data_IF_120542345903
#
_entry.id   IF_120542345903
#
_cell.length_a   1.000
_cell.length_b   1.000
_cell.length_c   1.000
_cell.angle_alpha   90.00
_cell.angle_beta   90.00
_cell.angle_gamma   90.00
#
_symmetry.space_group_name_H-M   'P 1'
#
loop_
_entity.id
_entity.type
_entity.pdbx_description
1 polymer ?
#
# COMPACT_ATOMS: atom_id res chain seq x y z
N UNK A 1 20.95 -10.23 5.32
CA UNK A 1 20.28 -9.80 5.27
C UNK A 1 18.51 -10.69 4.71
N UNK A 2 17.49 -10.65 5.61
CA UNK A 2 16.02 -11.02 5.80
C UNK A 2 15.40 -9.76 4.78
N UNK A 3 14.78 -10.85 4.08
CA UNK A 3 13.69 -10.28 3.44
C UNK A 3 12.27 -9.79 3.27
N UNK A 4 11.67 -8.60 3.63
CA UNK A 4 10.56 -8.97 4.78
C UNK A 4 9.26 -8.50 3.44
N UNK A 5 8.31 -8.96 3.24
CA UNK A 5 6.91 -8.78 2.24
C UNK A 5 6.63 -7.49 2.64
N UNK A 6 6.85 -6.51 1.56
CA UNK A 6 5.77 -5.08 1.54
C UNK A 6 5.10 -5.34 0.45
N UNK A 7 3.69 -4.31 0.62
CA UNK A 7 3.28 -4.15 -0.72
C UNK A 7 3.62 -2.94 -1.13
N UNK A 8 3.86 -3.08 -2.69
CA UNK A 8 4.44 -2.12 -3.59
C UNK A 8 3.14 -1.38 -4.52
N UNK A 9 3.15 -0.72 -4.58
CA UNK A 9 2.58 0.36 -6.00
C UNK A 9 2.68 -0.63 -7.20
N UNK A 10 1.64 -0.90 -8.14
CA UNK A 10 1.99 -1.89 -9.59
C UNK A 10 1.31 -1.08 -10.34
N UNK A 11 1.55 -1.23 -11.71
CA UNK A 11 0.46 -1.35 -12.92
C UNK A 11 0.11 -2.64 -13.47
N UNK A 12 0.46 -3.46 -12.60
CA UNK A 12 0.42 -5.21 -13.42
C UNK A 12 -1.06 -5.05 -13.28
N UNK A 13 -1.62 -5.93 -14.18
CA UNK A 13 -3.57 -6.22 -13.97
C UNK A 13 -4.15 -4.48 -14.21
N UNK A 14 -3.59 -3.74 -14.29
CA UNK A 14 -4.16 -2.50 -14.54
C UNK A 14 -5.24 -2.22 -15.97
N UNK A 15 -6.27 -1.77 -16.28
CA UNK A 15 -7.14 -1.69 -17.14
C UNK A 15 -8.00 -2.44 -17.55
N UNK A 16 -8.06 -3.71 -16.69
CA UNK A 16 -8.82 -4.82 -16.67
C UNK A 16 -10.10 -4.41 -16.16
N UNK A 17 -10.34 -3.36 -15.53
CA UNK A 17 -11.64 -2.42 -14.79
C UNK A 17 -11.95 -1.25 -15.47
N UNK A 18 -12.52 -0.67 -15.94
CA UNK A 18 -12.79 1.16 -15.56
C UNK A 18 -12.43 1.77 -14.87
N UNK A 19 -12.53 1.06 -13.30
CA UNK A 19 -11.93 1.80 -12.20
C UNK A 19 -11.10 1.62 -11.71
N UNK A 20 -9.98 1.15 -12.48
CA UNK A 20 -8.18 1.00 -12.30
C UNK A 20 -7.54 2.07 -12.10
N UNK A 21 -7.09 2.70 -11.25
CA UNK A 21 -6.17 3.94 -11.47
C UNK A 21 -4.39 3.43 -10.57
N UNK A 22 -3.45 4.24 -10.95
CA UNK A 22 -2.01 4.18 -11.03
C UNK A 22 -1.61 5.86 -11.40
N UNK A 23 -1.72 6.39 -10.40
CA UNK A 23 -1.39 7.47 -10.54
C UNK A 23 0.35 7.96 -9.66
N UNK A 24 0.09 6.52 -8.53
CA UNK A 24 1.45 6.35 -7.85
C UNK A 24 2.68 5.84 -8.52
N UNK A 25 3.82 6.04 -7.81
CA UNK A 25 5.09 5.30 -9.07
C UNK A 25 4.89 3.84 -8.84
N UNK A 26 5.29 3.37 -9.61
CA UNK A 26 5.48 1.89 -9.58
C UNK A 26 6.70 1.07 -8.50
N UNK A 27 6.21 0.64 -7.81
CA UNK A 27 7.24 0.34 -6.86
C UNK A 27 7.56 1.17 -5.70
N UNK A 28 6.73 1.87 -5.88
CA UNK A 28 6.87 2.85 -4.33
C UNK A 28 5.95 1.57 -2.96
N UNK A 29 5.92 2.34 -2.08
CA UNK A 29 5.94 1.66 -0.37
C UNK A 29 4.03 2.17 -0.44
N UNK A 30 3.13 1.36 -0.57
CA UNK A 30 1.84 2.16 -0.11
C UNK A 30 1.28 1.87 1.39
N UNK A 31 0.27 3.13 1.73
CA UNK A 31 -0.80 2.94 2.94
C UNK A 31 -1.65 2.78 2.55
N UNK A 32 -2.77 2.22 3.33
CA UNK A 32 -4.12 2.13 3.35
C UNK A 32 -4.85 3.38 4.05
N UNK A 33 -5.39 4.56 3.39
CA UNK A 33 -5.89 5.55 4.15
C UNK A 33 -6.93 5.39 4.97
N UNK A 34 -6.79 5.81 6.42
CA UNK A 34 -8.07 5.43 7.68
C UNK A 34 -9.63 5.88 7.61
N UNK A 35 -9.53 7.11 6.40
CA UNK A 35 -10.91 7.55 6.20
C UNK A 35 -11.30 6.83 4.77
N UNK A 36 -12.00 5.61 4.85
CA UNK A 36 -13.21 5.59 3.93
C UNK A 36 -14.75 6.33 4.01
N UNK A 37 -14.39 7.94 3.95
CA UNK A 37 -15.20 8.68 3.95
C UNK A 37 -15.91 8.75 2.33
N UNK A 38 -15.16 8.66 1.41
CA UNK A 38 -15.86 8.82 -0.25
C UNK A 38 -15.54 6.98 -0.53
N UNK A 39 -16.96 6.79 -0.85
CA UNK A 39 -16.85 5.24 -1.32
C UNK A 39 -16.05 5.19 -2.86
N UNK A 40 -15.51 6.35 -3.64
CA UNK A 40 -14.41 6.14 -4.43
C UNK A 40 -13.16 6.57 -4.49
N UNK A 41 -12.61 6.38 -2.68
CA UNK A 41 -11.44 6.79 -2.34
C UNK A 41 -10.83 5.13 -1.87
N UNK A 42 -11.43 4.44 -2.56
CA UNK A 42 -11.13 2.68 -2.27
C UNK A 42 -9.79 2.59 -2.97
N UNK A 43 -8.90 2.77 -2.61
CA UNK A 43 -7.31 3.04 -3.05
C UNK A 43 -6.39 2.91 -1.84
N UNK A 44 -5.22 2.67 -2.63
CA UNK A 44 -3.89 2.77 -1.56
C UNK A 44 -2.97 3.97 -2.00
N UNK A 45 -2.62 4.36 -1.48
CA UNK A 45 -1.71 5.63 -1.14
C UNK A 45 -0.41 5.37 -1.44
N UNK A 46 0.31 5.99 -2.22
CA UNK A 46 2.06 5.56 -2.40
C UNK A 46 2.77 6.66 -1.55
N UNK A 47 3.75 6.17 -0.63
CA UNK A 47 3.82 6.85 0.24
C UNK A 47 5.10 8.18 0.04
N UNK A 48 5.33 7.88 -1.44
CA UNK A 48 6.28 8.29 -1.90
C UNK A 48 5.98 9.82 -2.94
N UNK A 49 4.92 9.51 -3.38
CA UNK A 49 4.70 10.44 -4.41
C UNK A 49 2.95 11.13 -3.88
N UNK A 50 2.23 10.32 -2.45
CA UNK A 50 1.34 10.49 -2.83
C UNK A 50 -0.04 10.46 -3.24
N UNK A 51 -0.01 10.07 -4.19
CA UNK A 51 -0.53 9.54 -5.69
C UNK A 51 -1.49 8.53 -5.08
N UNK A 52 -2.79 7.76 -5.81
CA UNK A 52 -3.31 6.91 -5.30
C UNK A 52 -3.25 5.50 -6.68
N UNK A 53 -3.53 4.19 -6.12
CA UNK A 53 -3.36 3.31 -7.05
C UNK A 53 -4.45 2.05 -6.70
N UNK A 54 -5.36 1.47 -6.81
CA UNK A 54 -6.33 0.51 -7.23
C UNK A 54 -5.61 -0.66 -7.07
N UNK A 55 -3.95 -1.04 -7.56
CA UNK A 55 -3.65 -2.32 -7.53
C UNK A 55 -2.25 -1.92 -7.02
N UNK A 56 -1.70 -3.01 -6.14
CA UNK A 56 -0.40 -3.39 -5.22
C UNK A 56 0.28 -4.72 -5.56
N UNK A 57 1.27 -5.04 -5.83
CA UNK A 57 1.83 -6.48 -5.56
C UNK A 57 2.63 -6.42 -4.45
N UNK A 58 2.93 -7.57 -3.29
CA UNK A 58 3.55 -8.62 -2.55
C UNK A 58 4.90 -8.08 -3.09
N UNK A 59 5.87 -7.72 -2.21
CA UNK A 59 7.71 -8.18 -2.99
C UNK A 59 8.35 -8.50 -2.33
N UNK A 60 9.49 -8.92 -1.95
CA UNK A 60 10.28 -9.28 -0.40
C UNK A 60 11.04 -8.09 -0.67
N UNK A 61 11.22 -7.07 0.06
CA UNK A 61 12.28 -6.04 0.04
C UNK A 61 13.75 -5.89 1.05
N UNK A 62 15.09 -5.64 0.55
CA UNK A 62 15.92 -5.34 1.85
C UNK A 62 15.00 -4.25 2.80
N UNK A 63 15.86 -4.53 4.12
CA UNK A 63 15.31 -3.47 5.30
C UNK A 63 13.67 -3.37 5.68
N UNK A 64 13.24 -4.27 4.75
CA UNK A 64 11.72 -3.86 4.73
C UNK A 64 10.97 -3.23 5.67
N UNK A 65 10.82 -3.27 7.09
CA UNK A 65 9.84 -2.70 8.01
C UNK A 65 10.90 -1.41 8.70
N UNK A 66 11.92 -1.21 8.88
CA UNK A 66 12.23 0.25 9.16
C UNK A 66 12.33 1.23 7.82
N UNK A 67 12.29 0.48 6.68
CA UNK A 67 12.17 1.32 5.36
C UNK A 67 10.94 1.42 5.24
N UNK A 68 9.83 0.96 5.27
CA UNK A 68 8.44 1.27 5.41
C UNK A 68 8.10 2.32 6.31
N UNK A 69 8.40 2.08 7.92
CA UNK A 69 8.34 3.02 8.97
C UNK A 69 8.41 4.59 8.62
N UNK A 70 9.68 4.44 7.87
CA UNK A 70 10.75 5.51 7.80
C UNK A 70 9.67 6.16 6.53
N UNK A 71 8.71 5.63 5.54
CA UNK A 71 8.04 6.13 4.15
C UNK A 71 6.59 6.81 4.91
N UNK A 72 6.30 5.73 5.85
CA UNK A 72 5.00 6.10 6.62
C UNK A 72 4.96 7.85 7.00
N UNK A 73 5.95 7.75 8.13
CA UNK A 73 6.59 8.86 8.94
C UNK A 73 6.45 9.71 7.88
N UNK A 74 7.56 9.95 7.15
CA UNK A 74 7.61 11.24 5.95
C UNK A 74 6.58 11.57 4.88
N UNK A 75 5.27 10.73 5.06
CA UNK A 75 3.74 10.97 4.40
C UNK A 75 3.35 11.51 4.97
N UNK A 76 2.84 10.70 6.53
CA UNK A 76 2.32 11.31 7.45
C UNK A 76 2.13 12.32 8.55
N UNK A 77 3.96 12.56 8.10
CA UNK A 77 4.20 14.44 9.32
C UNK A 77 3.40 15.38 8.42
N UNK A 78 3.36 15.34 6.90
CA UNK A 78 2.46 15.89 6.14
C UNK A 78 1.53 16.03 6.28
N UNK A 79 0.63 15.42 6.30
CA UNK A 79 -0.89 15.19 6.60
C UNK A 79 -1.75 14.74 7.65
N UNK A 80 -0.73 14.04 9.11
CA UNK A 80 -1.92 14.32 10.24
C UNK A 80 -1.24 15.57 11.18
N UNK A 81 -2.05 16.67 11.80
CA UNK A 81 -2.01 17.47 12.23
C UNK A 81 -2.69 17.49 13.83
N UNK A 82 -2.10 17.64 15.09
CA UNK A 82 -2.90 18.04 15.84
C UNK A 82 -2.62 16.48 16.72
N UNK A 83 -2.01 15.58 16.75
CA UNK A 83 -1.74 14.55 17.29
C UNK A 83 -0.44 14.89 17.93
N UNK A 84 0.11 14.17 19.62
CA UNK A 84 1.27 14.61 20.20
C UNK A 84 2.02 13.17 19.61
N UNK A 85 3.52 14.13 20.17
CA UNK A 85 4.29 12.83 19.49
C UNK A 85 3.83 11.32 19.55
N UNK A 86 3.38 10.99 21.63
CA UNK A 86 3.02 9.42 21.65
C UNK A 86 2.31 8.75 20.54
N UNK A 87 1.03 9.60 20.47
CA UNK A 87 -0.27 9.24 19.53
C UNK A 87 -0.01 9.41 17.99
N UNK A 88 1.00 9.85 17.73
CA UNK A 88 1.81 10.46 16.35
C UNK A 88 2.66 8.49 16.04
N UNK A 89 3.46 8.24 16.82
CA UNK A 89 4.55 7.04 17.15
C UNK A 89 3.30 6.12 17.11
N UNK A 90 2.34 5.91 17.92
CA UNK A 90 1.15 4.63 18.16
C UNK A 90 0.83 4.52 16.58
N UNK A 91 0.44 5.40 16.36
CA UNK A 91 -0.20 5.64 14.52
C UNK A 91 0.69 4.53 13.35
N UNK A 92 1.77 5.48 13.64
CA UNK A 92 2.58 4.71 12.59
C UNK A 92 3.18 3.29 13.00
N UNK A 93 3.38 2.91 14.35
CA UNK A 93 3.30 1.22 14.25
C UNK A 93 2.45 0.68 14.39
N UNK A 94 1.15 1.04 14.36
CA UNK A 94 -0.25 0.72 14.38
C UNK A 94 -0.10 0.30 12.33
N UNK A 95 -0.18 1.52 11.71
CA UNK A 95 -0.23 1.00 9.90
C UNK A 95 0.39 0.34 9.51
N UNK A 96 2.05 0.35 10.20
CA UNK A 96 3.36 -0.30 9.72
C UNK A 96 2.74 -2.20 10.21
N UNK A 97 2.58 -2.69 11.22
CA UNK A 97 1.73 -3.78 11.77
C UNK A 97 1.21 -4.37 10.83
N UNK A 98 0.20 -3.62 10.00
CA UNK A 98 -0.93 -3.50 9.75
C UNK A 98 -0.78 -4.01 8.35
N UNK A 99 0.05 -3.08 7.51
CA UNK A 99 0.74 -3.33 6.17
C UNK A 99 1.41 -4.79 6.11
N UNK A 100 2.23 -4.51 6.99
CA UNK A 100 3.27 -5.87 7.07
C UNK A 100 2.67 -7.21 7.37
N UNK A 101 1.57 -7.17 8.09
CA UNK A 101 0.12 -8.40 8.25
C UNK A 101 -0.13 -8.98 7.13
N UNK A 102 -0.84 -7.57 6.45
CA UNK A 102 -1.44 -7.53 5.39
C UNK A 102 -0.42 -8.67 3.98
N UNK A 103 0.55 -7.82 4.07
CA UNK A 103 1.53 -8.80 3.08
C UNK A 103 2.33 -9.60 3.59
N UNK A 104 2.18 -10.20 4.72
CA UNK A 104 2.91 -11.40 5.33
C UNK A 104 1.04 -12.71 4.90
N UNK A 105 0.34 -12.07 4.56
CA UNK A 105 -1.24 -13.22 4.83
C UNK A 105 -1.42 -13.59 3.23
N UNK A 106 -0.17 -13.44 2.26
CA UNK A 106 -0.61 -13.86 0.88
C UNK A 106 1.03 -13.78 0.35
N UNK A 107 0.94 -15.19 -0.66
CA UNK A 107 2.16 -15.46 -1.40
C UNK A 107 3.24 -14.22 -2.33
N UNK A 108 4.50 -14.10 -1.88
CA UNK A 108 4.97 -13.01 -2.73
C UNK A 108 4.60 -13.04 -4.21
N UNK A 109 4.43 -12.27 -5.15
CA UNK A 109 4.19 -12.17 -6.40
C UNK A 109 2.64 -11.74 -6.39
N UNK A 110 1.78 -11.71 -5.20
CA UNK A 110 0.11 -11.66 -5.52
C UNK A 110 0.47 -10.19 -5.62
N UNK A 111 -0.92 -9.85 -6.54
CA UNK A 111 -1.51 -8.53 -6.89
C UNK A 111 -2.65 -8.35 -5.90
N UNK A 112 -2.50 -7.49 -5.08
CA UNK A 112 -3.54 -7.11 -4.34
C UNK A 112 -4.69 -5.87 -4.89
N UNK A 113 -6.03 -5.67 -4.67
CA UNK A 113 -6.70 -5.37 -5.28
C UNK A 113 -7.69 -4.68 -3.88
N UNK A 114 -7.63 -3.27 -3.42
CA UNK A 114 -8.86 -2.56 -2.68
C UNK A 114 -10.03 -2.95 -3.38
N UNK A 115 -11.07 -3.58 -2.48
CA UNK A 115 -12.79 -2.88 -2.88
C UNK A 115 -13.63 -2.78 -1.76
N UNK A 116 -13.85 -1.34 -1.28
CA UNK A 116 -14.12 -0.91 -0.46
C UNK A 116 -13.35 -1.00 0.67
N UNK A 117 -13.73 -1.29 1.79
CA UNK A 117 -12.93 -2.39 2.91
C UNK A 117 -12.54 -3.66 2.44
N UNK A 118 -12.95 -4.29 1.60
CA UNK A 118 -12.28 -5.40 1.68
C UNK A 118 -10.77 -5.38 0.55
N UNK A 119 -10.28 -6.32 0.88
CA UNK A 119 -8.47 -6.68 0.00
C UNK A 119 -9.00 -8.07 -0.63
N UNK A 120 -8.58 -8.32 -1.96
CA UNK A 120 -8.82 -8.91 -3.11
C UNK A 120 -7.90 -9.31 -3.71
N UNK A 121 -7.22 -10.90 -3.96
CA UNK A 121 -6.26 -10.76 -4.96
C UNK A 121 -6.79 -10.74 -5.59
N UNK A 122 -5.78 -10.30 -7.06
CA UNK A 122 -6.17 -10.11 -8.68
C UNK A 122 -5.31 -11.20 -9.19
N UNK A 123 -5.41 -11.69 -10.31
CA UNK A 123 -4.68 -13.07 -11.21
C UNK A 123 -4.41 -11.41 -12.58
N UNK A 124 -2.61 -12.06 -12.31
CA UNK A 124 -2.00 -11.30 -13.85
C UNK A 124 -2.62 -11.56 -15.07
N UNK A 125 -2.45 -10.59 -15.58
CA UNK A 125 -3.12 -10.58 -17.35
C UNK A 125 -2.02 -11.49 -17.85
N UNK A 126 -2.38 -13.04 -18.28
CA UNK A 126 -1.61 -13.33 -19.24
C UNK A 126 -1.00 -13.25 -20.28
N UNK A 127 0.06 -12.58 -20.75
CA UNK A 127 -0.09 -12.12 -21.79
C UNK A 127 -0.72 -13.10 -23.20
N UNK A 128 -1.33 -12.59 -23.74
CA UNK A 128 -2.04 -13.54 -24.85
C UNK A 128 -1.10 -14.08 -25.83
N UNK A 129 -0.84 -15.68 -25.51
CA UNK A 129 0.17 -16.73 -25.90
C UNK A 129 -0.12 -16.27 -27.40
#
# INVERSE_FOLDING_TARGET
MSRTPILLATRLSQGMRPSDCCDALPGEPVDLPLNDCDPDERTFVGLISGQRTTTVHVAAVPAGEEHLRFWLRCYWTQHLTGLTTAAFEEFLDESCAELLRIAASVPLGTILERRGNQLCTREPIEPFR
#
